data_IF_667651350207
#
_entry.id   IF_667651350207
#
_cell.length_a   1.000
_cell.length_b   1.000
_cell.length_c   1.000
_cell.angle_alpha   90.00
_cell.angle_beta   90.00
_cell.angle_gamma   90.00
#
_symmetry.space_group_name_H-M   'P 1'
#
loop_
_entity.id
_entity.type
_entity.pdbx_description
1 polymer ?
#
# COMPACT_ATOMS: atom_id res chain seq x y z
N UNK A 1 16.68 -43.14 -0.41
CA UNK A 1 17.36 -41.86 0.25
C UNK A 1 16.64 -41.08 0.10
N UNK A 2 16.26 -40.14 0.75
CA UNK A 2 14.46 -39.05 1.15
C UNK A 2 14.37 -38.43 1.98
N UNK A 3 16.05 -38.35 2.74
CA UNK A 3 16.26 -37.80 3.93
C UNK A 3 17.07 -36.78 4.10
N UNK A 4 17.55 -35.96 2.95
CA UNK A 4 18.48 -34.82 3.16
C UNK A 4 17.58 -33.85 2.07
N UNK A 5 17.51 -32.64 2.70
CA UNK A 5 17.04 -31.49 2.52
C UNK A 5 17.66 -30.99 1.48
N UNK A 6 16.55 -31.06 0.20
CA UNK A 6 16.88 -30.62 -1.13
C UNK A 6 16.64 -29.45 -1.63
N UNK A 7 16.29 -27.97 -0.82
CA UNK A 7 15.81 -26.48 -0.84
C UNK A 7 16.11 -26.01 0.32
N UNK A 8 17.15 -25.41 0.42
CA UNK A 8 17.10 -23.95 1.42
C UNK A 8 16.72 -22.24 0.98
N UNK A 9 15.82 -22.02 1.58
CA UNK A 9 15.56 -20.62 1.22
C UNK A 9 17.21 -19.77 0.84
N UNK A 10 17.08 -19.20 0.00
CA UNK A 10 18.48 -18.29 -0.07
C UNK A 10 18.57 -17.29 1.08
N UNK A 11 16.99 -16.63 0.68
CA UNK A 11 16.63 -15.24 1.59
C UNK A 11 15.45 -15.84 2.63
N UNK A 12 15.73 -14.21 3.67
CA UNK A 12 14.52 -14.27 4.41
C UNK A 12 13.56 -14.34 3.67
N UNK A 13 11.96 -14.44 4.20
CA UNK A 13 10.96 -14.35 3.94
C UNK A 13 10.93 -12.70 4.04
N UNK A 14 10.38 -11.95 2.90
CA UNK A 14 9.66 -11.09 2.91
C UNK A 14 9.02 -10.77 3.86
N UNK A 15 8.28 -9.11 4.09
CA UNK A 15 7.73 -8.71 5.08
C UNK A 15 5.97 -8.86 4.30
N UNK A 16 4.81 -8.60 4.84
CA UNK A 16 3.46 -8.17 4.82
C UNK A 16 3.89 -6.99 4.13
N UNK A 17 2.92 -6.91 2.76
CA UNK A 17 2.51 -5.33 2.30
C UNK A 17 1.63 -4.42 3.13
N UNK A 18 2.61 -3.21 2.97
CA UNK A 18 2.55 -2.21 3.67
C UNK A 18 3.52 -1.48 4.81
N UNK A 19 4.27 -3.04 4.87
CA UNK A 19 5.21 -3.00 6.13
C UNK A 19 6.80 -1.72 5.45
N UNK A 20 7.59 -1.53 5.98
CA UNK A 20 8.06 -1.11 6.06
C UNK A 20 9.59 -1.98 5.03
N UNK A 21 10.08 -1.31 3.72
CA UNK A 21 11.08 -1.83 3.08
C UNK A 21 12.64 -1.94 3.42
N UNK A 22 12.94 -0.38 4.34
CA UNK A 22 13.99 0.36 4.89
C UNK A 22 14.05 0.95 6.06
N UNK A 23 14.89 1.70 6.42
CA UNK A 23 15.37 2.22 7.51
C UNK A 23 15.09 3.81 7.45
N UNK A 24 15.19 4.22 5.33
CA UNK A 24 14.84 5.68 5.74
C UNK A 24 13.74 6.38 5.73
N UNK A 25 13.89 7.79 5.91
CA UNK A 25 12.98 8.86 6.39
C UNK A 25 11.48 8.30 5.74
N UNK A 26 10.69 8.18 6.62
CA UNK A 26 9.20 8.06 5.95
C UNK A 26 8.71 9.50 6.71
N UNK A 27 7.14 9.82 5.83
CA UNK A 27 6.79 10.72 5.94
C UNK A 27 5.29 10.52 6.25
N UNK A 28 3.94 10.97 7.04
CA UNK A 28 2.77 10.75 7.15
C UNK A 28 2.60 11.95 6.18
N UNK A 29 0.92 11.51 5.65
CA UNK A 29 -0.10 12.84 5.51
C UNK A 29 -0.20 13.36 6.39
N UNK A 30 -0.59 15.18 6.73
CA UNK A 30 -0.48 16.06 7.63
C UNK A 30 -2.73 15.43 7.66
N UNK A 31 -2.58 15.19 9.18
CA UNK A 31 -4.28 14.45 9.26
C UNK A 31 -4.81 16.47 9.33
N UNK A 32 -5.74 16.33 9.20
CA UNK A 32 -6.95 18.04 9.35
C UNK A 32 -7.87 17.90 10.82
N UNK A 33 -8.44 18.21 10.85
CA UNK A 33 -9.15 18.52 12.46
C UNK A 33 -9.80 17.05 12.20
N UNK A 34 -9.74 16.74 13.81
CA UNK A 34 -11.22 15.01 13.30
C UNK A 34 -10.18 14.03 13.36
N UNK A 35 -8.27 13.90 12.47
CA UNK A 35 -7.75 12.92 12.34
C UNK A 35 -7.90 12.18 11.29
N UNK A 36 -7.48 11.20 10.78
CA UNK A 36 -7.75 10.00 10.17
C UNK A 36 -7.86 8.77 10.49
N UNK A 37 -9.55 8.44 10.06
CA UNK A 37 -10.56 7.16 10.65
C UNK A 37 -11.09 6.64 9.09
N UNK A 38 -10.64 5.18 9.00
CA UNK A 38 -11.78 4.41 8.34
C UNK A 38 -12.85 4.45 8.26
N UNK A 39 -13.74 4.37 6.58
CA UNK A 39 -14.95 5.08 5.97
C UNK A 39 -15.27 3.41 6.48
N UNK A 40 -16.88 3.91 5.86
CA UNK A 40 -17.83 2.25 6.53
C UNK A 40 -17.16 0.94 5.51
N UNK A 41 -16.94 1.23 5.03
CA UNK A 41 -16.33 -0.25 4.06
C UNK A 41 -14.78 -0.45 4.55
N UNK A 42 -14.32 0.17 6.16
CA UNK A 42 -12.82 -0.25 6.60
C UNK A 42 -11.95 -0.23 5.46
N UNK A 43 -10.94 0.10 5.49
CA UNK A 43 -9.68 0.47 4.83
C UNK A 43 -8.55 -0.60 4.67
N UNK A 44 -8.21 -1.09 3.80
CA UNK A 44 -6.95 -2.32 3.30
C UNK A 44 -5.45 -1.94 3.57
N UNK A 45 -5.04 -2.48 4.42
CA UNK A 45 -3.53 -1.97 4.43
C UNK A 45 -2.35 -2.55 3.61
N UNK A 46 -1.52 -1.73 2.95
CA UNK A 46 -0.56 -1.56 1.90
C UNK A 46 -1.36 -1.46 0.62
N UNK A 47 -2.61 -1.29 0.67
CA UNK A 47 -3.19 -0.53 -0.64
C UNK A 47 -2.73 0.85 -0.46
N UNK A 48 -3.10 2.08 -1.41
CA UNK A 48 -3.39 3.43 -1.40
C UNK A 48 -4.61 3.53 -0.95
N UNK A 49 -5.04 4.93 -0.44
CA UNK A 49 -6.35 5.11 -0.33
C UNK A 49 -6.30 6.64 -0.04
N UNK A 50 -7.74 7.61 0.15
CA UNK A 50 -8.04 8.55 -0.56
C UNK A 50 -8.52 8.77 1.23
N UNK A 51 -8.18 10.52 1.57
CA UNK A 51 -8.60 10.96 2.66
C UNK A 51 -10.06 11.69 2.55
N UNK A 52 -10.80 11.82 2.98
CA UNK A 52 -12.15 13.34 2.47
C UNK A 52 -11.50 14.46 3.36
N UNK A 53 -12.64 15.36 2.90
CA UNK A 53 -12.14 16.84 4.11
C UNK A 53 -12.44 16.39 5.58
N UNK A 54 -13.37 15.62 5.43
CA UNK A 54 -13.39 15.49 7.38
C UNK A 54 -13.17 14.00 7.71
N UNK A 55 -11.52 14.03 7.03
CA UNK A 55 -10.38 12.60 7.60
C UNK A 55 -10.91 11.61 7.30
N UNK A 56 -11.88 10.95 6.53
CA UNK A 56 -12.88 9.69 6.21
C UNK A 56 -11.72 9.17 5.06
N UNK A 57 -11.43 8.04 5.27
CA UNK A 57 -10.59 7.29 4.23
C UNK A 57 -10.74 6.21 4.21
N UNK A 58 -10.56 5.96 2.84
CA UNK A 58 -11.05 4.96 1.67
C UNK A 58 -10.27 4.11 0.49
N UNK A 59 -10.37 3.46 0.53
CA UNK A 59 -9.40 2.52 -0.84
C UNK A 59 -10.16 3.01 -2.23
N UNK A 60 -11.52 3.20 -2.43
CA UNK A 60 -12.05 3.97 -3.27
C UNK A 60 -11.34 5.65 -3.47
N UNK A 61 -11.12 6.11 -4.50
CA UNK A 61 -10.87 7.78 -4.75
C UNK A 61 -12.25 8.63 -4.43
N UNK A 62 -11.83 9.47 -3.58
CA UNK A 62 -13.11 10.69 -3.54
C UNK A 62 -12.76 11.74 -3.88
N UNK A 63 -13.86 12.41 -4.87
CA UNK A 63 -13.20 13.39 -5.37
C UNK A 63 -12.72 14.85 -3.96
N UNK A 64 -12.16 15.56 -4.76
CA UNK A 64 -11.00 16.41 -3.34
C UNK A 64 -10.53 15.84 -2.28
N UNK A 65 -9.86 14.52 -2.57
CA UNK A 65 -9.23 14.08 -1.68
C UNK A 65 -7.97 13.92 -1.65
N UNK A 66 -7.60 13.82 -0.60
CA UNK A 66 -5.21 13.48 -0.15
C UNK A 66 -5.38 12.20 -0.89
N UNK A 67 -4.41 11.74 -1.25
CA UNK A 67 -4.19 10.66 -1.17
C UNK A 67 -3.09 10.29 -0.49
N UNK A 68 -2.50 8.88 -0.50
CA UNK A 68 -1.45 7.87 0.80
C UNK A 68 -1.65 6.74 0.65
N UNK A 69 -0.63 6.28 0.83
CA UNK A 69 -0.10 4.82 1.27
C UNK A 69 -0.49 4.02 2.71
N UNK A 70 -1.53 2.97 2.62
CA UNK A 70 -1.79 2.91 4.05
C UNK A 70 -0.73 1.38 4.60
N UNK A 71 0.23 2.56 5.47
CA UNK A 71 1.32 1.48 6.16
C UNK A 71 0.90 0.54 7.32
N UNK A 72 1.23 -0.46 7.38
CA UNK A 72 1.06 -1.72 8.55
C UNK A 72 1.47 -0.82 9.65
N UNK A 73 0.48 -0.69 10.90
CA UNK A 73 0.76 -0.29 11.74
C UNK A 73 0.04 -0.94 13.14
N UNK A 74 -0.46 -2.30 12.98
CA UNK A 74 -1.06 -3.80 13.49
C UNK A 74 -2.65 -3.38 14.19
N UNK A 75 -3.01 -2.15 12.93
CA UNK A 75 -4.14 -1.59 13.38
C UNK A 75 -5.83 -2.72 12.91
N UNK A 76 -5.02 -3.50 11.55
CA UNK A 76 -5.96 -4.32 11.25
C UNK A 76 -6.02 -5.68 12.30
N UNK A 77 -7.74 -5.71 12.05
CA UNK A 77 -7.91 -6.69 13.05
C UNK A 77 -9.01 -7.92 12.61
N UNK A 78 -9.15 -9.44 12.64
CA UNK A 78 -9.92 -9.82 12.37
C UNK A 78 -11.17 -9.82 13.08
N UNK A 79 -12.23 -9.14 12.33
CA UNK A 79 -13.59 -8.64 12.42
C UNK A 79 -14.73 -9.72 12.29
N UNK A 80 -14.34 -11.00 10.95
CA UNK A 80 -15.11 -12.36 10.74
C UNK A 80 -15.34 -13.28 11.48
N UNK A 81 -15.97 -13.91 12.06
CA UNK A 81 -16.12 -15.49 12.19
C UNK A 81 -15.63 -16.35 11.24
N UNK A 82 -14.56 -16.80 11.57
CA UNK A 82 -13.66 -17.92 11.12
C UNK A 82 -12.54 -17.72 9.91
N UNK A 83 -12.44 -16.40 10.17
CA UNK A 83 -11.20 -15.42 9.43
C UNK A 83 -9.68 -15.87 10.11
N UNK A 84 -8.77 -16.41 9.65
CA UNK A 84 -7.76 -16.41 10.62
C UNK A 84 -6.55 -15.62 9.95
N UNK A 85 -6.83 -14.74 9.09
CA UNK A 85 -6.15 -13.67 9.08
C UNK A 85 -6.64 -12.17 8.33
N UNK A 86 -6.27 -11.30 8.90
CA UNK A 86 -6.80 -9.74 7.90
C UNK A 86 -5.56 -8.40 7.68
N UNK A 87 -6.19 -7.93 6.64
CA UNK A 87 -5.18 -6.77 6.23
C UNK A 87 -6.34 -5.53 6.63
N UNK A 88 -7.64 -5.91 7.06
CA UNK A 88 -8.74 -4.57 6.94
C UNK A 88 -8.86 -4.03 8.42
N UNK A 89 -8.46 -2.44 8.28
CA UNK A 89 -9.04 -1.73 9.52
C UNK A 89 -10.21 -1.70 9.24
N UNK A 90 -11.00 -1.98 10.34
CA UNK A 90 -12.47 -1.83 10.57
C UNK A 90 -13.15 -0.53 10.57
N UNK A 91 -13.67 -0.01 10.21
CA UNK A 91 -14.77 1.31 10.19
C UNK A 91 -14.81 1.93 11.39
N UNK A 92 -14.12 3.47 11.48
CA UNK A 92 -14.21 4.43 12.66
C UNK A 92 -12.97 3.88 13.45
N UNK A 93 -12.11 3.58 13.02
CA UNK A 93 -10.36 3.48 13.52
C UNK A 93 -9.80 3.80 13.13
N UNK A 94 -8.83 4.24 13.74
CA UNK A 94 -7.71 5.25 13.32
C UNK A 94 -6.71 4.89 12.16
N UNK A 95 -6.40 5.76 11.44
CA UNK A 95 -5.85 5.32 9.76
C UNK A 95 -4.61 6.55 9.82
N UNK A 96 -2.91 5.77 9.36
CA UNK A 96 -1.80 6.65 9.37
C UNK A 96 -2.00 6.25 7.70
N UNK A 97 -2.14 7.76 7.13
CA UNK A 97 -1.47 7.61 5.62
C UNK A 97 0.11 8.59 5.18
N UNK A 98 0.59 7.61 4.80
CA UNK A 98 2.01 8.14 4.21
C UNK A 98 2.19 8.44 2.85
N UNK A 99 2.82 9.41 2.93
CA UNK A 99 3.06 10.74 1.46
C UNK A 99 4.64 10.13 0.93
N UNK A 100 5.32 9.47 1.80
CA UNK A 100 6.68 9.39 1.28
C UNK A 100 7.15 7.93 2.25
N UNK A 101 8.34 7.80 2.09
CA UNK A 101 9.08 6.61 2.52
C UNK A 101 9.31 5.54 1.46
N UNK A 102 9.95 4.63 2.02
CA UNK A 102 10.05 2.95 1.54
C UNK A 102 9.02 1.83 2.17
N UNK A 103 8.41 1.59 0.98
CA UNK A 103 7.28 0.39 2.14
C UNK A 103 7.27 -0.74 0.70
N UNK A 104 6.88 -2.20 1.65
CA UNK A 104 6.43 -3.17 0.85
C UNK A 104 5.19 -2.86 0.16
N UNK A 105 5.13 -3.47 -1.25
CA UNK A 105 3.72 -3.14 -2.27
C UNK A 105 3.56 -4.03 -2.66
N UNK A 106 2.41 -5.12 -3.35
CA UNK A 106 2.07 -6.20 -4.27
C UNK A 106 1.86 -5.14 -5.28
N UNK A 107 2.63 -5.83 -6.52
CA UNK A 107 2.22 -5.35 -8.29
C UNK A 107 1.63 -6.34 -8.47
N UNK A 108 0.24 -6.80 -9.00
CA UNK A 108 -0.41 -7.89 -9.52
C UNK A 108 0.65 -8.08 -11.01
N UNK A 109 0.97 -7.16 -11.93
CA UNK A 109 1.06 -7.64 -12.90
C UNK A 109 2.37 -7.23 -13.08
N UNK A 110 3.48 -6.57 -12.35
CA UNK A 110 4.83 -6.83 -12.01
C UNK A 110 5.59 -5.30 -11.97
N UNK A 111 6.63 -5.15 -12.31
CA UNK A 111 6.98 -3.97 -12.05
C UNK A 111 8.80 -4.21 -12.34
N UNK A 112 8.93 -3.39 -13.05
CA UNK A 112 10.57 -2.71 -13.32
C UNK A 112 11.43 -2.08 -12.78
N UNK A 113 12.62 -1.77 -12.16
CA UNK A 113 13.32 -1.06 -11.79
C UNK A 113 13.17 0.40 -11.93
N UNK A 114 12.90 1.27 -11.20
CA UNK A 114 12.54 2.80 -11.48
C UNK A 114 11.04 3.38 -12.03
N UNK A 115 10.56 2.30 -12.98
CA UNK A 115 9.15 2.73 -13.15
C UNK A 115 8.17 3.28 -12.25
N UNK A 116 7.13 4.24 -12.40
CA UNK A 116 6.07 4.73 -11.89
C UNK A 116 5.56 4.15 -11.55
N UNK A 117 4.98 4.54 -10.22
CA UNK A 117 3.57 4.03 -9.64
C UNK A 117 2.63 4.83 -9.54
N UNK A 118 1.39 3.74 -10.06
CA UNK A 118 0.13 4.62 -9.59
C UNK A 118 -0.87 4.01 -9.58
N UNK A 119 -2.07 4.51 -8.69
CA UNK A 119 -3.10 3.96 -7.87
C UNK A 119 -4.42 3.82 -8.39
N UNK A 120 -4.71 3.05 -8.70
CA UNK A 120 -6.23 2.31 -9.41
C UNK A 120 -7.06 2.92 -8.26
N UNK A 121 -8.02 4.27 -9.14
CA UNK A 121 -8.98 5.06 -7.79
C UNK A 121 -10.75 4.27 -7.63
N UNK A 122 -10.62 2.83 -8.39
CA UNK A 122 -11.50 2.11 -7.72
C UNK A 122 -10.93 1.10 -6.67
N UNK A 123 -9.73 0.73 -6.88
CA UNK A 123 -9.62 0.13 -5.79
C UNK A 123 -7.86 0.26 -4.63
N UNK A 124 -7.46 1.36 -5.09
CA UNK A 124 -6.26 1.65 -4.36
C UNK A 124 -5.13 0.50 -4.88
N UNK A 125 -5.57 -0.18 -5.74
CA UNK A 125 -4.37 -0.96 -5.97
C UNK A 125 -2.90 -0.44 -6.83
N UNK A 126 -1.66 -1.20 -6.55
CA UNK A 126 -0.80 -0.60 -6.72
C UNK A 126 -0.29 -1.03 -8.51
N UNK A 127 0.02 0.41 -9.82
CA UNK A 127 0.29 -0.46 -10.57
C UNK A 127 1.43 0.07 -10.92
N UNK A 128 2.42 -0.74 -11.89
CA UNK A 128 3.93 -0.04 -12.18
C UNK A 128 3.59 0.40 -13.63
N UNK A 129 3.90 1.69 -14.24
CA UNK A 129 3.53 2.33 -15.65
C UNK A 129 4.81 2.83 -15.86
N UNK A 130 5.79 2.66 -17.35
CA UNK A 130 6.68 3.34 -17.78
C UNK A 130 6.47 5.07 -18.05
N UNK A 131 5.47 5.65 -17.92
CA UNK A 131 4.96 6.63 -18.39
C UNK A 131 3.47 7.31 -17.69
N UNK A 132 3.24 8.48 -16.91
CA UNK A 132 2.43 8.40 -15.97
C UNK A 132 1.08 9.25 -17.13
N UNK A 133 0.13 8.89 -17.87
CA UNK A 133 -0.86 9.67 -18.67
C UNK A 133 -1.71 10.33 -17.81
N UNK A 134 -1.66 11.55 -17.91
CA UNK A 134 -2.37 12.50 -16.72
C UNK A 134 -3.69 12.84 -17.69
N UNK A 135 -4.02 11.98 -18.72
CA UNK A 135 -5.40 11.98 -19.02
C UNK A 135 -6.03 11.08 -18.61
N UNK A 136 -5.33 9.83 -17.73
CA UNK A 136 -6.11 8.75 -17.24
C UNK A 136 -6.70 8.69 -16.31
N UNK A 137 -8.04 8.53 -15.92
CA UNK A 137 -9.10 8.78 -14.90
C UNK A 137 -9.42 7.73 -14.53
N UNK A 138 -8.81 6.66 -14.57
CA UNK A 138 -8.67 4.98 -13.73
C UNK A 138 -7.32 4.85 -12.84
N UNK A 139 -6.45 5.38 -13.17
CA UNK A 139 -5.36 5.98 -12.35
C UNK A 139 -5.15 7.63 -11.75
N UNK A 140 -4.64 7.28 -10.51
CA UNK A 140 -3.31 8.65 -9.87
C UNK A 140 -2.39 8.48 -9.80
N UNK A 141 -1.40 9.59 -9.95
CA UNK A 141 -0.39 9.66 -10.06
C UNK A 141 0.08 9.73 -8.87
N UNK A 142 1.20 8.71 -8.21
CA UNK A 142 1.59 8.80 -6.96
C UNK A 142 3.34 9.43 -6.90
N UNK A 143 3.65 9.63 -5.78
CA UNK A 143 5.67 9.68 -5.58
C UNK A 143 6.33 8.57 -6.03
N UNK A 144 5.71 7.64 -5.55
CA UNK A 144 6.58 6.57 -5.33
C UNK A 144 6.74 5.88 -6.86
N UNK A 145 7.97 4.85 -6.77
CA UNK A 145 8.93 4.37 -7.76
C UNK A 145 9.03 2.52 -7.43
N UNK A 146 9.06 2.28 -8.42
CA UNK A 146 10.05 0.67 -8.30
C UNK A 146 11.03 0.39 -8.03
N UNK A 147 11.40 -0.05 -5.95
CA UNK A 147 12.57 -0.23 -6.50
C UNK A 147 13.36 -1.63 -6.56
N UNK A 148 12.56 -2.41 -6.76
CA UNK A 148 12.81 -3.87 -7.09
C UNK A 148 12.25 -4.28 -8.27
N UNK A 149 12.65 -5.28 -9.47
CA UNK A 149 12.21 -5.65 -10.41
C UNK A 149 11.83 -7.04 -10.05
N UNK A 150 9.85 -7.03 -10.17
CA UNK A 150 9.15 -8.06 -9.76
C UNK A 150 8.38 -8.80 -11.05
N UNK A 151 8.89 -10.21 -11.36
CA UNK A 151 7.28 -10.43 -12.52
C UNK A 151 5.74 -10.32 -11.83
N UNK A 152 5.97 -10.64 -10.44
CA UNK A 152 4.55 -10.66 -9.97
C UNK A 152 4.62 -10.33 -8.61
N UNK A 153 3.82 -9.83 -7.48
CA UNK A 153 3.84 -10.26 -5.96
C UNK A 153 4.34 -8.91 -5.22
N UNK A 154 5.05 -8.97 -4.14
CA UNK A 154 5.24 -8.62 -3.06
C UNK A 154 6.56 -8.02 -4.06
N UNK A 155 6.92 -6.45 -4.08
CA UNK A 155 8.10 -5.82 -4.17
C UNK A 155 8.06 -4.69 -2.94
N UNK A 156 9.92 -3.99 -3.15
CA UNK A 156 10.28 -2.39 -2.79
C UNK A 156 9.26 -1.19 -3.67
N UNK A 157 9.00 -0.90 -3.23
CA UNK A 157 8.67 0.91 -3.62
C UNK A 157 9.37 1.94 -2.36
N UNK A 158 9.83 2.73 -3.47
CA UNK A 158 10.53 4.16 -2.40
C UNK A 158 9.74 5.49 -3.32
N UNK A 159 9.85 6.37 -2.57
CA UNK A 159 9.79 7.59 -3.13
C UNK A 159 11.27 8.55 -3.35
N UNK A 160 11.76 8.18 -3.38
CA UNK A 160 13.25 8.47 -3.23
C UNK A 160 14.09 8.80 -4.24
N UNK A 161 13.48 7.64 -5.24
CA UNK A 161 13.97 7.20 -6.68
C UNK A 161 13.57 8.37 -7.57
#
# INVERSE_FOLDING_TARGET
>A
MSGFQTRMNNDLPLGVAGDFASANPHFSVVAGEGQFKAGADGVIVGLFAWADDKGLVSNIKIPDSVIGFVHRNNQAIIDQYGAEASMTIPKGREVTLMSGGDYLVNLAAGGKLGQFIVADVNTGEAKAVDVIDPNDKAFEATPYRVAKTVTSGLTKMSSSL
#
